data_IF_689305947668
#
_entry.id   IF_689305947668
#
_cell.length_a   1.000
_cell.length_b   1.000
_cell.length_c   1.000
_cell.angle_alpha   90.00
_cell.angle_beta   90.00
_cell.angle_gamma   90.00
#
_symmetry.space_group_name_H-M   'P 1'
#
loop_
_entity.id
_entity.type
_entity.pdbx_description
1 polymer ?
#
# COMPACT_ATOMS: atom_id res chain seq x y z
N UNK A 1 -13.37 -31.00 25.28
CA UNK A 1 -12.51 -29.71 24.26
C UNK A 1 -12.72 -28.71 24.07
N UNK A 2 -11.58 -28.03 25.10
CA UNK A 2 -11.60 -26.57 24.97
C UNK A 2 -12.03 -25.66 23.35
N UNK A 3 -12.72 -25.06 23.86
CA UNK A 3 -13.37 -23.84 22.65
C UNK A 3 -12.34 -22.76 22.85
N UNK A 4 -11.06 -22.26 22.08
CA UNK A 4 -10.24 -21.41 22.17
C UNK A 4 -11.10 -20.21 21.75
N UNK A 5 -10.77 -19.79 22.96
CA UNK A 5 -11.68 -18.31 22.85
C UNK A 5 -10.93 -17.15 22.34
N UNK A 6 -12.56 -16.74 21.23
CA UNK A 6 -12.48 -15.81 20.38
C UNK A 6 -12.85 -14.77 21.27
N UNK A 7 -12.59 -13.76 21.98
CA UNK A 7 -13.18 -12.74 22.45
C UNK A 7 -12.70 -11.47 22.51
N UNK A 8 -12.12 -11.30 21.00
CA UNK A 8 -11.06 -10.07 20.60
C UNK A 8 -11.36 -9.12 19.76
N UNK A 9 -12.43 -9.50 18.69
CA UNK A 9 -12.58 -8.94 17.69
C UNK A 9 -14.10 -7.46 18.03
N UNK A 10 -14.69 -8.21 18.80
CA UNK A 10 -16.28 -7.44 18.90
C UNK A 10 -16.13 -6.21 20.20
N UNK A 11 -15.05 -6.25 20.84
CA UNK A 11 -15.43 -5.28 22.39
C UNK A 11 -14.31 -4.38 21.68
N UNK A 12 -14.52 -3.79 20.97
CA UNK A 12 -14.12 -2.35 20.77
C UNK A 12 -14.87 -1.64 20.69
N UNK A 13 -15.52 -0.98 22.03
CA UNK A 13 -16.54 -0.07 21.78
C UNK A 13 -15.56 0.99 22.28
N UNK A 14 -16.11 2.41 21.13
CA UNK A 14 -15.55 3.52 21.11
C UNK A 14 -15.14 4.11 22.65
N UNK A 15 -14.21 3.64 23.18
CA UNK A 15 -14.00 3.84 24.75
C UNK A 15 -13.27 5.43 24.93
N UNK A 16 -13.72 6.38 23.37
CA UNK A 16 -13.27 8.01 23.54
C UNK A 16 -14.69 8.40 23.75
N UNK A 17 -15.86 7.69 23.19
CA UNK A 17 -16.82 8.50 23.29
C UNK A 17 -17.91 7.80 24.94
N UNK A 18 -16.72 6.90 25.37
CA UNK A 18 -17.20 6.67 27.05
C UNK A 18 -16.24 7.42 27.63
N UNK A 19 -15.44 7.73 27.36
CA UNK A 19 -14.09 9.16 28.28
C UNK A 19 -14.72 10.28 28.21
N UNK A 20 -14.98 10.55 27.01
CA UNK A 20 -15.86 12.09 26.69
C UNK A 20 -17.06 12.31 27.49
N UNK A 21 -17.87 11.32 27.13
CA UNK A 21 -19.50 10.90 27.99
C UNK A 21 -18.91 11.71 29.78
N UNK A 22 -17.66 11.08 30.32
CA UNK A 22 -17.69 11.21 31.58
C UNK A 22 -17.20 12.34 31.94
N UNK A 23 -16.29 12.96 30.70
CA UNK A 23 -15.51 14.28 31.02
C UNK A 23 -16.46 15.28 31.02
N UNK A 24 -17.85 15.18 30.27
CA UNK A 24 -19.31 16.13 29.83
C UNK A 24 -19.86 15.94 31.12
N UNK A 25 -20.15 15.11 31.63
CA UNK A 25 -20.90 14.64 32.56
C UNK A 25 -20.37 14.00 34.33
N UNK A 26 -19.06 14.58 34.27
CA UNK A 26 -18.44 14.05 35.99
C UNK A 26 -18.86 15.01 36.67
N UNK A 27 -18.80 16.34 36.40
CA UNK A 27 -19.62 17.05 37.59
C UNK A 27 -20.43 16.91 38.31
N UNK A 28 -21.75 16.52 37.25
CA UNK A 28 -23.13 16.36 37.49
C UNK A 28 -23.78 15.15 38.92
N UNK A 29 -22.83 13.77 37.71
CA UNK A 29 -23.15 12.27 38.21
C UNK A 29 -22.08 12.07 39.44
N UNK A 30 -20.96 12.67 39.36
CA UNK A 30 -19.55 12.16 39.89
C UNK A 30 -18.67 10.98 38.72
N UNK A 31 -17.70 11.58 38.92
CA UNK A 31 -16.47 10.67 38.14
C UNK A 31 -16.39 9.21 38.05
N UNK A 32 -16.20 9.38 39.48
CA UNK A 32 -16.37 7.37 40.26
C UNK A 32 -17.57 6.53 39.88
N UNK A 33 -18.19 7.07 40.23
CA UNK A 33 -20.10 6.63 39.40
C UNK A 33 -19.71 6.26 37.74
N UNK A 34 -19.92 7.26 37.20
CA UNK A 34 -19.74 7.36 35.89
C UNK A 34 -18.86 6.04 35.53
N UNK A 35 -17.40 6.16 36.24
CA UNK A 35 -16.21 4.96 36.03
C UNK A 35 -17.03 3.77 36.27
N UNK A 36 -17.74 3.55 36.99
CA UNK A 36 -18.19 2.03 37.36
C UNK A 36 -18.78 1.97 36.47
N UNK A 37 -19.78 2.73 36.29
CA UNK A 37 -21.77 2.68 34.94
C UNK A 37 -20.55 1.78 34.14
N UNK A 38 -19.88 2.49 33.07
CA UNK A 38 -18.67 2.20 32.53
C UNK A 38 -17.56 0.85 32.14
N UNK A 39 -17.54 0.73 33.80
CA UNK A 39 -16.97 -0.22 33.27
C UNK A 39 -15.32 -0.29 33.03
N UNK A 40 -14.82 1.32 33.43
CA UNK A 40 -13.67 2.31 33.04
C UNK A 40 -12.92 1.96 34.40
N UNK A 41 -11.83 1.69 34.70
CA UNK A 41 -10.80 2.23 35.37
C UNK A 41 -10.79 3.42 35.96
N UNK A 42 -10.44 4.09 36.96
CA UNK A 42 -10.92 5.38 37.48
C UNK A 42 -8.86 6.17 37.01
N UNK A 43 -8.16 4.45 37.02
CA UNK A 43 -6.42 5.72 36.52
C UNK A 43 -6.88 5.09 34.91
N UNK A 44 -7.79 4.34 34.38
CA UNK A 44 -7.37 4.80 32.85
C UNK A 44 -7.81 6.11 32.31
N UNK A 45 -9.31 6.72 33.11
CA UNK A 45 -9.88 7.82 32.80
C UNK A 45 -8.72 9.09 32.99
N UNK A 46 -7.88 9.17 34.03
CA UNK A 46 -7.12 9.78 34.40
C UNK A 46 -5.89 9.92 33.80
N UNK A 47 -5.44 9.08 33.70
CA UNK A 47 -4.20 8.83 32.31
C UNK A 47 -5.37 9.21 30.98
N UNK A 48 -6.35 9.37 30.79
CA UNK A 48 -6.98 9.74 29.56
C UNK A 48 -6.59 11.56 29.33
N UNK A 49 -7.10 11.72 30.33
CA UNK A 49 -7.05 13.15 30.87
C UNK A 49 -5.30 13.72 31.00
N UNK A 50 -4.81 13.34 31.45
CA UNK A 50 -3.02 13.22 31.74
C UNK A 50 -2.38 13.51 30.16
N UNK A 51 -3.40 12.70 29.17
CA UNK A 51 -1.97 12.97 27.82
C UNK A 51 -1.26 12.52 27.60
N UNK A 52 -0.47 11.91 28.79
CA UNK A 52 1.23 12.03 29.04
C UNK A 52 2.26 11.24 27.62
N UNK A 53 1.02 10.39 26.64
CA UNK A 53 1.84 10.21 25.61
C UNK A 53 1.81 10.90 23.99
N UNK A 54 0.70 12.68 24.49
CA UNK A 54 0.62 13.29 23.35
C UNK A 54 2.02 13.39 22.28
N UNK A 55 3.40 14.25 23.14
CA UNK A 55 4.48 14.16 22.29
C UNK A 55 4.63 13.13 21.66
N UNK A 56 4.56 11.55 22.13
CA UNK A 56 5.06 10.76 21.72
C UNK A 56 4.64 10.34 20.45
N UNK A 57 3.16 10.51 20.42
CA UNK A 57 2.10 10.32 19.25
C UNK A 57 2.03 11.62 17.81
N UNK A 58 2.48 12.94 18.52
CA UNK A 58 3.08 13.81 17.75
C UNK A 58 3.95 13.49 16.45
N UNK A 59 5.18 13.15 17.65
CA UNK A 59 6.49 13.01 16.92
C UNK A 59 6.37 11.66 15.84
N UNK A 60 6.10 10.46 16.60
CA UNK A 60 5.32 9.55 15.73
C UNK A 60 4.57 9.83 14.80
N UNK A 61 3.53 10.82 14.58
CA UNK A 61 2.77 11.43 13.12
C UNK A 61 3.83 12.01 12.31
N UNK A 62 4.95 13.00 12.77
CA UNK A 62 6.06 13.73 12.17
C UNK A 62 6.66 12.61 11.51
N UNK A 63 6.90 11.67 11.67
CA UNK A 63 7.41 10.59 10.85
C UNK A 63 7.06 9.70 9.96
N UNK A 64 5.47 9.69 10.11
CA UNK A 64 4.95 8.77 9.44
C UNK A 64 4.45 9.58 8.59
N UNK A 65 4.04 10.49 7.96
CA UNK A 65 4.01 12.14 7.15
C UNK A 65 5.08 12.10 6.54
N UNK A 66 6.67 11.92 6.89
CA UNK A 66 7.65 12.19 6.50
C UNK A 66 7.89 10.69 5.47
N UNK A 67 7.59 9.48 5.83
CA UNK A 67 7.53 8.08 5.26
C UNK A 67 6.91 8.10 4.35
N UNK A 68 5.75 8.94 4.16
CA UNK A 68 4.60 8.68 3.30
C UNK A 68 4.67 9.53 2.01
N UNK A 69 5.29 10.98 2.38
CA UNK A 69 6.10 12.17 1.47
C UNK A 69 6.70 11.33 0.58
N UNK A 70 7.93 11.12 1.19
CA UNK A 70 9.25 10.48 0.49
C UNK A 70 8.49 9.46 -0.03
N UNK A 71 7.75 8.01 0.29
CA UNK A 71 7.36 7.42 -0.88
C UNK A 71 6.45 7.92 -2.06
N UNK A 72 5.52 8.53 -1.95
CA UNK A 72 5.26 9.30 -3.17
C UNK A 72 6.08 10.38 -3.61
N UNK A 73 7.26 10.75 -3.70
CA UNK A 73 8.13 11.57 -4.13
C UNK A 73 9.13 10.63 -5.27
N UNK A 74 9.03 9.21 -4.45
CA UNK A 74 9.76 7.82 -5.23
C UNK A 74 9.19 7.30 -6.01
N UNK A 75 7.80 7.60 -6.02
CA UNK A 75 6.80 6.80 -6.94
C UNK A 75 6.70 5.38 -6.81
N UNK A 76 6.84 5.07 -5.02
CA UNK A 76 6.91 3.59 -4.37
C UNK A 76 7.52 2.58 -4.69
N UNK A 77 8.92 3.83 -5.16
CA UNK A 77 10.17 2.68 -5.25
C UNK A 77 10.65 2.44 -4.05
N UNK A 78 10.65 2.97 -2.77
CA UNK A 78 11.44 2.84 -1.37
C UNK A 78 10.71 2.07 -0.55
N UNK A 79 12.05 0.72 -0.15
CA UNK A 79 10.77 -0.33 0.81
C UNK A 79 12.10 0.40 2.22
N UNK A 80 12.01 -0.69 2.86
CA UNK A 80 11.84 -0.19 4.37
C UNK A 80 13.50 -0.21 4.93
N UNK A 81 14.12 -0.74 3.82
CA UNK A 81 15.61 -0.34 3.94
C UNK A 81 15.88 1.16 3.99
N UNK A 82 15.59 1.48 3.13
CA UNK A 82 16.52 2.85 1.65
C UNK A 82 15.05 3.86 3.02
N UNK A 83 13.86 3.15 3.08
CA UNK A 83 13.40 4.72 4.69
C UNK A 83 14.40 4.69 5.77
N UNK A 84 14.62 3.51 6.34
CA UNK A 84 15.72 3.89 7.37
C UNK A 84 16.65 4.74 7.21
N UNK A 85 17.46 4.73 5.93
CA UNK A 85 18.63 5.50 5.52
C UNK A 85 18.20 7.00 5.41
N UNK A 86 16.93 7.22 4.46
CA UNK A 86 16.11 8.08 4.75
C UNK A 86 15.96 9.20 5.95
N UNK A 87 15.38 8.14 6.61
CA UNK A 87 14.91 9.13 7.89
C UNK A 87 15.93 9.11 8.83
N UNK A 88 17.01 8.09 9.22
CA UNK A 88 18.57 8.92 9.58
C UNK A 88 19.24 9.68 9.00
N UNK A 89 19.12 10.14 7.77
CA UNK A 89 19.41 10.98 6.85
C UNK A 89 18.99 12.89 7.54
N UNK A 90 17.58 12.30 7.56
CA UNK A 90 16.49 13.36 8.05
C UNK A 90 16.51 13.79 9.55
N UNK A 91 17.46 13.06 10.04
CA UNK A 91 17.72 13.27 12.04
C UNK A 91 16.98 12.13 12.30
N UNK A 92 16.23 11.54 11.60
CA UNK A 92 14.73 10.79 12.68
C UNK A 92 15.70 9.14 12.97
N UNK A 93 16.54 9.06 14.11
CA UNK A 93 16.92 7.61 14.50
C UNK A 93 16.21 6.54 15.16
N UNK A 94 15.35 5.80 14.19
CA UNK A 94 14.82 4.63 14.21
C UNK A 94 15.37 3.53 13.61
N UNK A 95 14.79 2.50 14.36
CA UNK A 95 15.42 1.29 14.05
C UNK A 95 14.40 0.66 12.97
N UNK A 96 14.85 -0.18 11.97
CA UNK A 96 14.37 -0.78 10.96
C UNK A 96 13.07 -1.23 11.18
N UNK A 97 12.76 -2.24 12.35
CA UNK A 97 11.44 -2.56 13.08
C UNK A 97 10.45 -1.62 13.04
N UNK A 98 10.77 -0.32 13.83
CA UNK A 98 10.16 0.92 14.33
C UNK A 98 9.51 1.32 12.80
N UNK A 99 10.69 1.58 11.57
CA UNK A 99 9.81 1.96 10.35
C UNK A 99 9.34 1.41 9.60
N UNK A 100 9.03 -0.46 9.31
CA UNK A 100 8.53 -1.19 8.89
C UNK A 100 7.13 -0.99 9.81
N UNK A 101 7.31 -1.59 11.04
CA UNK A 101 5.94 -1.12 11.96
C UNK A 101 5.32 0.50 11.48
N UNK A 102 5.58 1.31 11.31
CA UNK A 102 5.20 2.85 10.36
C UNK A 102 4.69 2.75 9.03
N UNK A 103 5.54 1.85 8.26
CA UNK A 103 4.91 1.85 6.59
C UNK A 103 4.09 0.44 6.80
N UNK A 104 3.90 -0.36 7.85
CA UNK A 104 2.53 -1.02 7.57
C UNK A 104 1.50 -0.82 8.41
N UNK A 105 1.58 0.16 9.31
CA UNK A 105 0.29 1.43 9.82
C UNK A 105 -0.44 2.15 8.61
N UNK A 106 0.49 2.31 7.93
CA UNK A 106 0.27 3.23 6.62
C UNK A 106 -0.29 2.30 5.51
N UNK A 107 -0.34 1.01 5.42
CA UNK A 107 -0.16 0.03 4.54
C UNK A 107 0.38 0.28 2.87
N UNK A 108 1.95 0.91 3.11
CA UNK A 108 2.55 1.23 2.36
C UNK A 108 3.69 -0.09 2.36
N UNK A 109 3.87 -0.57 0.79
CA UNK A 109 4.63 -1.33 0.48
C UNK A 109 5.83 -1.24 -0.57
N UNK A 110 6.85 -1.60 -1.37
CA UNK A 110 7.52 -1.34 -2.51
C UNK A 110 6.94 -1.94 -3.86
N UNK A 111 6.37 -0.65 -4.31
CA UNK A 111 5.94 -1.44 -6.17
C UNK A 111 7.15 -2.07 -6.88
N UNK A 112 8.55 -2.52 -6.73
CA UNK A 112 9.47 -2.49 -7.50
C UNK A 112 8.64 -3.93 -8.31
N UNK A 113 8.27 -4.58 -8.26
CA UNK A 113 8.03 -5.97 -9.09
C UNK A 113 6.62 -5.60 -9.37
N UNK A 114 6.30 -5.21 -10.92
CA UNK A 114 4.94 -5.20 -12.00
C UNK A 114 5.08 -6.94 -11.88
N UNK A 115 3.67 -7.23 -11.45
CA UNK A 115 3.61 -9.12 -11.77
C UNK A 115 3.80 -9.42 -13.33
N UNK A 116 4.61 -9.99 -13.39
CA UNK A 116 5.03 -10.57 -14.57
C UNK A 116 3.73 -11.13 -15.40
N UNK A 117 3.48 -9.84 -16.85
CA UNK A 117 2.34 -10.64 -17.48
C UNK A 117 2.90 -12.11 -18.44
N UNK A 118 2.51 -12.76 -17.85
CA UNK A 118 2.45 -14.14 -18.33
C UNK A 118 2.51 -13.81 -19.97
N UNK A 119 3.44 -14.08 -20.46
CA UNK A 119 3.15 -14.16 -22.60
C UNK A 119 2.28 -14.59 -22.37
N UNK A 120 0.95 -14.88 -23.07
CA UNK A 120 0.49 -16.12 -23.81
C UNK A 120 1.35 -15.80 -25.38
N UNK A 121 1.38 -17.00 -25.30
CA UNK A 121 2.26 -18.01 -26.09
C UNK A 121 0.93 -17.65 -27.20
N UNK A 122 1.02 -17.02 -27.95
CA UNK A 122 0.25 -16.59 -29.23
C UNK A 122 0.98 -17.30 -30.54
N UNK A 123 0.44 -18.01 -31.25
CA UNK A 123 1.37 -18.59 -32.56
C UNK A 123 2.42 -17.28 -32.67
N UNK A 124 3.86 -17.77 -33.18
CA UNK A 124 4.90 -16.85 -32.92
C UNK A 124 4.16 -15.30 -34.62
N UNK A 125 3.92 -14.40 -34.58
CA UNK A 125 3.76 -13.57 -35.49
C UNK A 125 4.84 -13.70 -36.14
N UNK A 126 5.26 -14.43 -37.33
CA UNK A 126 6.33 -14.28 -37.99
C UNK A 126 6.05 -12.96 -38.78
N UNK A 127 6.12 -11.84 -37.88
CA UNK A 127 6.83 -10.56 -38.51
C UNK A 127 8.20 -10.63 -39.78
N UNK A 128 7.34 -11.43 -40.54
CA UNK A 128 8.27 -11.20 -41.85
C UNK A 128 8.69 -9.66 -42.37
N UNK A 129 9.79 -9.16 -41.86
CA UNK A 129 10.61 -8.60 -42.42
C UNK A 129 10.03 -8.01 -43.63
N UNK A 130 9.60 -6.87 -44.00
CA UNK A 130 9.64 -6.60 -45.73
C UNK A 130 11.09 -6.01 -45.88
N UNK A 131 12.08 -7.13 -46.17
CA UNK A 131 13.20 -7.37 -47.26
C UNK A 131 13.34 -6.61 -48.35
N UNK A 132 13.98 -5.53 -48.98
CA UNK A 132 13.94 -5.66 -50.60
C UNK A 132 13.61 -7.24 -51.18
N UNK A 133 14.31 -7.85 -51.11
CA UNK A 133 14.60 -9.08 -51.28
C UNK A 133 13.28 -10.03 -51.77
N UNK A 134 12.25 -9.55 -50.63
CA UNK A 134 10.88 -10.28 -49.99
C UNK A 134 9.71 -9.80 -51.37
N UNK A 135 10.27 -8.44 -51.66
CA UNK A 135 9.29 -7.72 -52.66
C UNK A 135 9.58 -7.98 -53.97
N UNK A 136 10.99 -8.16 -54.09
CA UNK A 136 11.29 -8.31 -55.70
C UNK A 136 10.84 -9.84 -55.81
N UNK A 137 10.96 -11.10 -55.39
CA UNK A 137 10.52 -12.30 -55.27
C UNK A 137 9.07 -12.05 -55.42
N UNK A 138 7.82 -11.42 -54.81
CA UNK A 138 6.87 -11.46 -55.23
C UNK A 138 6.36 -10.25 -56.62
N UNK A 139 7.24 -9.61 -56.62
CA UNK A 139 6.82 -9.12 -58.51
C UNK A 139 7.15 -9.95 -59.11
N UNK A 140 8.38 -10.65 -59.33
CA UNK A 140 8.67 -11.67 -60.34
C UNK A 140 7.60 -12.74 -60.77
N UNK A 141 7.15 -13.38 -59.48
CA UNK A 141 6.14 -14.06 -59.80
C UNK A 141 4.56 -13.73 -60.24
N UNK A 142 4.34 -12.14 -59.98
CA UNK A 142 3.40 -11.69 -60.78
C UNK A 142 3.05 -11.40 -61.71
N UNK A 143 5.09 -11.37 -63.09
CA UNK A 143 4.89 -10.91 -63.92
C UNK A 143 4.64 -12.46 -64.88
N UNK A 144 5.36 -13.37 -64.26
CA UNK A 144 5.41 -14.61 -64.93
C UNK A 144 4.23 -15.23 -64.81
N UNK A 145 3.32 -15.03 -63.74
CA UNK A 145 1.69 -15.68 -63.95
C UNK A 145 1.12 -14.72 -65.11
N UNK A 146 1.13 -13.39 -65.42
CA UNK A 146 0.61 -12.47 -66.07
C UNK A 146 1.06 -12.52 -67.76
N UNK A 147 2.57 -13.17 -67.96
CA UNK A 147 3.02 -13.21 -69.08
C UNK A 147 2.24 -14.87 -69.42
N UNK A 148 1.88 -15.80 -68.65
CA UNK A 148 1.57 -16.81 -69.01
C UNK A 148 0.10 -16.95 -69.32
N UNK A 149 -0.53 -16.10 -68.88
CA UNK A 149 -2.51 -15.57 -68.64
C UNK A 149 -2.20 -14.89 -70.76
N UNK A 150 -1.71 -14.15 -70.84
CA UNK A 150 -1.13 -13.56 -72.08
C UNK A 150 -1.27 -14.98 -73.41
N UNK A 151 -0.19 -15.55 -73.23
CA UNK A 151 0.31 -16.50 -73.76
C UNK A 151 -0.63 -17.72 -74.00
N UNK A 152 -1.54 -17.92 -73.55
CA UNK A 152 -2.83 -18.73 -73.43
C UNK A 152 -4.31 -17.88 -73.90
N UNK A 153 -4.23 -17.11 -73.92
CA UNK A 153 -5.22 -16.16 -74.75
C UNK A 153 -5.16 -15.17 -76.28
N UNK A 154 -4.00 -15.98 -76.74
CA UNK A 154 -3.55 -16.05 -78.72
C UNK A 154 -3.79 -16.76 -79.33
#
# INVERSE_FOLDING_TARGET
MNSKKSICILCKGNRLSEYQFIKEHGKNFGVRWLCRKFKVSTNAYYNYLKQRKTPYYEQKAKVQRFISESFHRSNGTMGVKMMSYYCANHGYSYSLPSIRKYMKELNISSIIRRKKQLFKTGKQSTRYFQTLSNKIFMQQNQIEFGVLILLICT
#
